data_IF_791109747870
#
_entry.id   IF_791109747870
#
_cell.length_a   1.000
_cell.length_b   1.000
_cell.length_c   1.000
_cell.angle_alpha   90.00
_cell.angle_beta   90.00
_cell.angle_gamma   90.00
#
_symmetry.space_group_name_H-M   'P 1'
#
loop_
_entity.id
_entity.type
_entity.pdbx_description
1 polymer ?
#
# COMPACT_ATOMS: atom_id res chain seq x y z
N UNK A 1 0.34 19.73 9.38
CA UNK A 1 -1.39 19.50 9.80
C UNK A 1 -1.52 21.25 10.17
N UNK A 2 -0.42 21.67 11.18
CA UNK A 2 -0.96 22.65 11.83
C UNK A 2 -1.45 24.32 10.75
N UNK A 3 -0.57 24.41 9.27
CA UNK A 3 -0.39 25.34 9.10
C UNK A 3 -1.85 25.74 8.27
N UNK A 4 -2.56 24.51 7.41
CA UNK A 4 -3.63 24.65 7.07
C UNK A 4 -4.60 25.33 7.89
N UNK A 5 -4.83 24.86 8.79
CA UNK A 5 -5.58 25.20 10.06
C UNK A 5 -5.72 26.64 10.31
N UNK A 6 -4.19 26.99 10.52
CA UNK A 6 -4.29 28.42 11.28
C UNK A 6 -4.45 29.41 9.73
N UNK A 7 -4.16 29.27 8.26
CA UNK A 7 -5.09 30.06 7.19
C UNK A 7 -5.65 30.11 6.90
N UNK A 8 -6.55 29.28 7.12
CA UNK A 8 -8.30 28.74 7.39
C UNK A 8 -8.90 29.68 8.13
N UNK A 9 -8.58 29.90 9.49
CA UNK A 9 -9.11 30.46 10.58
C UNK A 9 -8.36 32.14 9.75
N UNK A 10 -7.84 32.49 9.63
CA UNK A 10 -7.20 33.73 9.03
C UNK A 10 -7.95 34.39 8.29
N UNK A 11 -8.47 33.49 7.13
CA UNK A 11 -8.97 33.80 6.14
C UNK A 11 -10.82 33.85 6.81
N UNK A 12 -11.27 33.28 7.61
CA UNK A 12 -12.43 33.85 8.15
C UNK A 12 -12.43 34.87 9.15
N UNK A 13 -11.18 35.83 9.33
CA UNK A 13 -11.09 36.71 10.17
C UNK A 13 -10.81 38.05 9.02
N UNK A 14 -10.49 37.92 8.13
CA UNK A 14 -10.41 39.20 7.07
C UNK A 14 -11.67 39.58 7.01
N UNK A 15 -11.95 41.30 6.86
CA UNK A 15 -13.33 41.51 6.04
C UNK A 15 -13.28 41.31 4.85
N UNK A 16 -14.29 40.08 4.40
CA UNK A 16 -14.49 40.07 2.80
C UNK A 16 -15.66 40.04 2.50
N UNK A 17 -15.89 40.80 1.32
CA UNK A 17 -17.26 40.53 0.62
C UNK A 17 -17.75 39.31 0.37
N UNK A 18 -17.66 37.85 0.47
CA UNK A 18 -17.46 36.76 0.26
C UNK A 18 -18.66 36.42 0.86
N UNK A 19 -19.21 35.92 0.87
CA UNK A 19 -20.20 34.77 1.82
C UNK A 19 -18.99 34.28 2.70
N UNK A 20 -19.73 33.99 3.71
CA UNK A 20 -19.25 33.11 4.91
C UNK A 20 -19.32 31.42 4.49
N UNK A 21 -20.58 31.23 3.60
CA UNK A 21 -20.49 29.90 3.24
C UNK A 21 -19.56 29.66 2.05
N UNK A 22 -18.97 30.53 1.02
CA UNK A 22 -17.96 30.13 0.20
C UNK A 22 -16.21 29.95 0.87
N UNK A 23 -16.73 30.65 1.60
CA UNK A 23 -15.16 30.73 2.77
C UNK A 23 -14.86 29.36 3.35
N UNK A 24 -15.63 28.92 3.58
CA UNK A 24 -15.73 27.79 4.74
C UNK A 24 -16.27 26.94 3.40
N UNK A 25 -16.70 26.36 2.48
CA UNK A 25 -16.65 25.59 1.09
C UNK A 25 -15.24 25.40 0.39
N UNK A 26 -14.53 26.29 0.79
CA UNK A 26 -12.97 26.59 0.32
C UNK A 26 -12.15 26.17 1.47
N UNK A 27 -11.98 26.13 2.59
CA UNK A 27 -11.42 26.20 3.78
C UNK A 27 -12.04 24.07 3.43
N UNK A 28 -13.08 24.09 3.56
CA UNK A 28 -12.94 22.44 3.33
C UNK A 28 -12.52 21.69 2.42
N UNK A 29 -12.29 22.51 1.14
CA UNK A 29 -11.73 21.86 -0.27
C UNK A 29 -10.26 21.82 0.32
N UNK A 30 -9.91 22.88 0.52
CA UNK A 30 -8.37 23.06 0.98
C UNK A 30 -7.99 21.87 2.15
N UNK A 31 -8.70 21.70 3.11
CA UNK A 31 -8.84 20.55 4.04
C UNK A 31 -8.69 19.24 3.30
N UNK A 32 -9.70 18.91 3.04
CA UNK A 32 -10.00 17.42 2.19
C UNK A 32 -9.02 16.93 1.36
N UNK A 33 -8.01 17.79 0.47
CA UNK A 33 -6.91 17.87 -0.31
C UNK A 33 -5.83 17.39 0.78
N UNK A 34 -5.69 17.74 1.64
CA UNK A 34 -4.68 17.73 2.46
C UNK A 34 -4.92 16.02 3.42
N UNK A 35 -6.29 15.44 3.25
CA UNK A 35 -6.73 14.18 4.03
C UNK A 35 -6.13 13.23 2.80
N UNK A 36 -5.78 13.08 1.66
CA UNK A 36 -6.09 12.28 0.93
C UNK A 36 -4.49 12.44 0.32
N UNK A 37 -3.79 12.93 1.49
CA UNK A 37 -2.10 12.65 1.41
C UNK A 37 -1.45 11.45 2.17
N UNK A 38 -2.46 11.34 3.21
CA UNK A 38 -2.61 9.57 3.43
C UNK A 38 -2.64 8.52 3.01
N UNK A 39 -2.10 7.89 2.29
CA UNK A 39 -2.48 7.44 0.98
C UNK A 39 -2.84 5.64 1.85
N UNK A 40 -3.36 5.78 2.47
CA UNK A 40 -4.34 3.99 3.00
C UNK A 40 -6.05 4.73 2.87
N UNK A 41 -6.28 4.95 1.92
CA UNK A 41 -7.48 4.62 1.52
C UNK A 41 -8.27 3.38 1.27
N UNK A 42 -9.62 3.69 0.88
CA UNK A 42 -10.26 2.27 0.47
C UNK A 42 -10.28 2.30 -1.26
N UNK A 43 -9.17 1.27 -1.74
CA UNK A 43 -9.09 0.82 -2.96
C UNK A 43 -10.93 0.88 -3.64
N UNK A 44 -11.10 1.30 -5.01
CA UNK A 44 -12.34 0.50 -6.02
C UNK A 44 -11.86 -0.91 -5.97
N UNK A 45 -13.08 -1.86 -5.95
CA UNK A 45 -13.02 -3.54 -6.33
C UNK A 45 -12.23 -3.46 -7.76
N UNK A 46 -12.61 -2.64 -8.49
CA UNK A 46 -11.84 -2.85 -9.98
C UNK A 46 -10.70 -2.83 -9.74
N UNK A 47 -9.91 -1.66 -9.22
CA UNK A 47 -8.36 -1.74 -8.91
C UNK A 47 -8.24 -2.79 -8.52
N UNK A 48 -8.48 -4.04 -7.31
CA UNK A 48 -8.10 -5.09 -6.90
C UNK A 48 -8.38 -6.09 -7.63
N UNK A 49 -9.02 -6.18 -8.90
CA UNK A 49 -9.30 -7.01 -9.83
C UNK A 49 -8.21 -7.06 -10.60
N UNK A 50 -7.95 -5.92 -11.51
CA UNK A 50 -7.24 -5.52 -12.40
C UNK A 50 -5.54 -5.74 -12.01
N UNK A 51 -5.35 -5.57 -10.86
CA UNK A 51 -4.38 -6.45 -10.34
C UNK A 51 -4.41 -7.62 -10.03
N UNK A 52 -5.22 -8.28 -9.45
CA UNK A 52 -5.63 -9.79 -9.59
C UNK A 52 -5.26 -10.90 -10.84
N UNK A 53 -5.69 -9.92 -11.87
CA UNK A 53 -5.98 -10.13 -13.72
C UNK A 53 -4.76 -10.49 -13.99
N UNK A 54 -3.95 -9.48 -13.62
CA UNK A 54 -2.17 -9.21 -14.06
C UNK A 54 -1.74 -10.45 -13.12
N UNK A 55 -1.44 -10.71 -11.80
CA UNK A 55 -0.97 -11.80 -11.15
C UNK A 55 -1.42 -13.04 -11.77
N UNK A 56 -2.82 -13.06 -12.09
CA UNK A 56 -3.17 -14.59 -13.15
C UNK A 56 -2.61 -15.20 -14.46
N UNK A 57 -2.41 -13.74 -14.98
CA UNK A 57 -1.80 -13.92 -16.50
C UNK A 57 -0.19 -13.77 -16.37
N UNK A 58 -0.06 -13.62 -15.23
CA UNK A 58 1.66 -13.62 -14.80
C UNK A 58 2.02 -14.95 -14.19
N UNK A 59 0.63 -15.90 -13.68
CA UNK A 59 1.12 -17.05 -13.69
C UNK A 59 0.85 -18.10 -14.92
N UNK A 60 -0.22 -17.87 -15.83
CA UNK A 60 -0.15 -18.50 -17.29
C UNK A 60 0.78 -18.69 -18.26
N UNK A 61 1.59 -17.65 -18.20
CA UNK A 61 2.47 -16.80 -19.07
C UNK A 61 4.07 -16.85 -19.00
N UNK A 62 3.80 -18.25 -17.40
CA UNK A 62 5.13 -18.57 -16.93
C UNK A 62 6.01 -17.69 -16.42
N UNK A 63 5.68 -16.01 -16.33
CA UNK A 63 6.76 -14.97 -15.77
C UNK A 63 6.20 -15.19 -14.41
N UNK A 64 5.91 -16.05 -13.70
CA UNK A 64 5.77 -16.22 -12.42
C UNK A 64 7.11 -15.27 -11.47
N UNK A 65 8.09 -15.59 -11.94
CA UNK A 65 9.36 -15.14 -11.58
C UNK A 65 9.15 -13.62 -11.17
N UNK A 66 8.73 -12.90 -12.14
CA UNK A 66 8.21 -11.57 -11.85
C UNK A 66 7.77 -11.14 -10.60
N UNK A 67 6.83 -11.77 -9.76
CA UNK A 67 5.69 -11.57 -9.19
C UNK A 67 6.46 -12.40 -8.01
N UNK A 68 7.29 -13.38 -8.01
CA UNK A 68 7.46 -14.49 -6.86
C UNK A 68 9.26 -15.30 -6.84
N UNK A 69 9.84 -15.40 -5.70
CA UNK A 69 10.73 -16.50 -5.92
C UNK A 69 10.28 -17.80 -5.48
N UNK A 70 11.79 -18.71 -6.00
CA UNK A 70 11.45 -19.86 -6.09
C UNK A 70 12.93 -20.22 -5.27
N UNK A 71 12.76 -20.89 -3.96
CA UNK A 71 14.14 -21.67 -3.47
C UNK A 71 14.76 -22.80 -3.71
N UNK A 72 14.00 -23.30 -4.98
CA UNK A 72 14.76 -24.13 -5.83
C UNK A 72 14.96 -25.52 -5.37
N UNK A 73 13.73 -25.48 -3.83
CA UNK A 73 13.15 -26.69 -3.53
C UNK A 73 12.08 -27.45 -4.09
N UNK A 74 11.97 -28.79 -4.88
CA UNK A 74 10.69 -28.54 -5.32
C UNK A 74 9.71 -28.89 -4.57
N UNK A 75 9.82 -29.50 -3.36
CA UNK A 75 9.15 -29.85 -2.65
C UNK A 75 8.34 -28.69 -1.89
N UNK A 76 8.70 -27.68 -1.65
CA UNK A 76 8.60 -26.74 -1.23
C UNK A 76 8.27 -25.54 -2.14
N UNK A 77 8.67 -25.52 -3.64
CA UNK A 77 8.24 -24.11 -4.26
C UNK A 77 6.66 -25.01 -4.68
N UNK A 78 6.39 -26.38 -5.14
CA UNK A 78 5.75 -26.89 -5.50
C UNK A 78 3.99 -26.53 -4.48
N UNK A 79 4.19 -26.25 -3.01
CA UNK A 79 3.78 -26.66 -1.85
C UNK A 79 2.96 -24.85 -1.68
N UNK A 80 4.05 -24.34 -2.05
CA UNK A 80 3.80 -22.95 -1.71
C UNK A 80 3.39 -21.94 -3.25
N UNK A 81 4.40 -22.18 -4.14
CA UNK A 81 3.70 -21.69 -5.55
C UNK A 81 4.72 -20.15 -6.09
N UNK A 82 5.85 -20.78 -4.96
CA UNK A 82 6.89 -19.81 -4.73
C UNK A 82 6.36 -18.76 -4.08
N UNK A 83 7.12 -17.63 -3.42
CA UNK A 83 7.31 -16.90 -2.17
C UNK A 83 6.87 -15.43 -2.70
N UNK A 84 6.04 -14.26 -2.86
CA UNK A 84 5.64 -13.29 -2.93
C UNK A 84 6.44 -12.31 -2.52
N UNK A 85 7.43 -11.30 -3.31
CA UNK A 85 8.18 -10.09 -3.01
C UNK A 85 7.90 -9.61 -1.98
N UNK A 86 6.49 -9.41 -1.33
CA UNK A 86 5.87 -8.35 -0.69
C UNK A 86 5.88 -9.45 0.75
N UNK A 87 5.87 -10.65 0.52
CA UNK A 87 5.69 -11.73 2.19
C UNK A 87 6.67 -11.74 2.94
N UNK A 88 6.30 -11.39 4.29
CA UNK A 88 7.54 -11.74 4.95
C UNK A 88 7.63 -12.84 6.03
N UNK A 89 8.75 -13.63 5.51
CA UNK A 89 8.55 -14.88 5.63
C UNK A 89 9.64 -14.96 7.19
N UNK A 90 8.99 -16.04 7.85
CA UNK A 90 9.47 -16.34 9.31
C UNK A 90 9.96 -17.96 9.22
N UNK A 91 11.36 -18.11 9.24
CA UNK A 91 12.21 -19.75 9.78
C UNK A 91 12.28 -20.10 11.15
N UNK A 92 11.48 -20.98 11.50
CA UNK A 92 11.49 -21.12 13.08
C UNK A 92 12.18 -22.36 12.92
N UNK A 93 13.05 -23.09 13.84
CA UNK A 93 13.43 -24.18 14.36
C UNK A 93 14.42 -24.00 16.13
N UNK A 94 14.59 -25.54 16.41
CA UNK A 94 15.16 -25.41 17.95
C UNK A 94 16.28 -25.52 17.39
N UNK A 95 16.82 -24.88 18.36
CA UNK A 95 18.86 -25.01 18.24
C UNK A 95 19.33 -25.90 18.22
N UNK A 96 20.44 -25.96 16.74
CA UNK A 96 20.49 -27.05 16.10
C UNK A 96 19.90 -27.77 14.77
N UNK A 97 18.85 -27.10 14.27
CA UNK A 97 17.94 -27.39 12.99
C UNK A 97 18.55 -26.89 11.78
N UNK A 98 19.47 -26.65 11.90
CA UNK A 98 20.28 -26.50 10.45
C UNK A 98 19.00 -24.96 9.66
N UNK A 99 18.53 -24.24 10.60
CA UNK A 99 17.45 -22.70 9.93
C UNK A 99 18.43 -21.77 9.43
N UNK A 100 19.83 -21.61 10.17
CA UNK A 100 20.93 -20.79 9.35
C UNK A 100 21.36 -21.31 7.97
N UNK A 101 21.82 -23.12 7.79
CA UNK A 101 21.84 -23.50 6.70
C UNK A 101 20.70 -23.08 5.95
N UNK A 102 19.22 -23.23 5.95
CA UNK A 102 18.03 -22.87 5.02
C UNK A 102 18.26 -21.58 4.51
N UNK A 103 18.34 -20.56 5.44
CA UNK A 103 18.47 -19.14 5.08
C UNK A 103 19.85 -18.78 5.81
N UNK A 104 21.14 -18.79 4.98
CA UNK A 104 22.36 -17.80 5.32
C UNK A 104 21.79 -16.23 5.00
N UNK A 105 22.75 -15.57 5.72
CA UNK A 105 22.92 -14.10 5.82
C UNK A 105 23.74 -13.58 4.55
#
# INVERSE_FOLDING_TARGET
>A
MTLALQVGIQKLSEPTTEGIADIIGNIQADISGIEHSADYGTEHITTGIDMSLETIQSIISGDIWKHKTELGMATIDSAFGGFNNTDFIVVGGRPGMGKTMLAPQ
#
